data_IF_319005515231
#
_entry.id   IF_319005515231
#
_cell.length_a   1.000
_cell.length_b   1.000
_cell.length_c   1.000
_cell.angle_alpha   90.00
_cell.angle_beta   90.00
_cell.angle_gamma   90.00
#
_symmetry.space_group_name_H-M   'P 1'
#
loop_
_entity.id
_entity.type
_entity.pdbx_description
1 polymer ?
#
# COMPACT_ATOMS: atom_id res chain seq x y z
N UNK A 1 -24.98 45.68 -68.01
CA UNK A 1 -23.33 45.82 -67.81
C UNK A 1 -23.96 45.69 -66.55
N UNK A 2 -23.66 44.45 -65.79
CA UNK A 2 -23.97 43.67 -64.34
C UNK A 2 -22.89 42.88 -63.91
N UNK A 3 -22.27 43.61 -62.88
CA UNK A 3 -21.39 43.38 -62.39
C UNK A 3 -21.82 41.92 -61.22
N UNK A 4 -21.80 40.69 -61.53
CA UNK A 4 -21.98 39.93 -60.48
C UNK A 4 -20.62 39.08 -59.69
N UNK A 5 -20.59 39.94 -57.88
CA UNK A 5 -19.80 39.50 -56.94
C UNK A 5 -20.64 38.43 -55.91
N UNK A 6 -19.20 37.69 -56.31
CA UNK A 6 -19.38 36.38 -55.52
C UNK A 6 -19.15 36.29 -54.42
N UNK A 7 -19.82 36.46 -53.76
CA UNK A 7 -19.36 36.11 -52.07
C UNK A 7 -18.57 34.50 -52.10
N UNK A 8 -17.16 35.64 -50.97
CA UNK A 8 -15.99 34.55 -50.50
C UNK A 8 -16.87 33.94 -49.70
N UNK A 9 -17.08 32.62 -49.28
CA UNK A 9 -16.86 31.63 -48.58
C UNK A 9 -16.13 31.81 -47.33
N UNK A 10 -16.06 32.12 -46.30
CA UNK A 10 -14.30 32.15 -46.02
C UNK A 10 -15.24 30.65 -44.48
N UNK A 11 -14.44 29.52 -44.74
CA UNK A 11 -15.05 28.13 -43.84
C UNK A 11 -13.88 28.23 -42.31
N UNK A 12 -13.59 28.97 -42.13
CA UNK A 12 -13.03 29.02 -40.90
C UNK A 12 -13.17 27.88 -40.26
N UNK A 13 -12.02 26.35 -40.50
CA UNK A 13 -11.75 25.64 -40.45
C UNK A 13 -11.49 25.89 -38.55
N UNK A 14 -12.58 25.47 -37.89
CA UNK A 14 -12.04 25.22 -36.18
C UNK A 14 -11.19 23.89 -35.92
N UNK A 15 -9.95 23.77 -35.56
CA UNK A 15 -9.84 22.68 -35.05
C UNK A 15 -9.70 22.97 -33.60
N UNK A 16 -10.91 22.75 -33.73
CA UNK A 16 -10.81 21.84 -31.54
C UNK A 16 -10.17 20.97 -31.82
N UNK A 17 -8.68 21.53 -31.05
CA UNK A 17 -8.36 20.20 -30.60
C UNK A 17 -9.05 19.19 -29.59
N UNK A 18 -9.28 18.07 -29.88
CA UNK A 18 -9.62 17.26 -28.94
C UNK A 18 -8.37 16.83 -27.87
N UNK A 19 -8.78 17.90 -26.71
CA UNK A 19 -7.85 17.62 -25.25
C UNK A 19 -8.22 16.10 -24.89
N UNK A 20 -7.19 15.46 -25.29
CA UNK A 20 -7.48 13.94 -24.59
C UNK A 20 -7.47 14.31 -23.35
N UNK A 21 -8.61 14.11 -22.45
CA UNK A 21 -8.48 13.60 -21.36
C UNK A 21 -7.47 12.39 -20.53
N UNK A 22 -5.99 12.73 -20.39
CA UNK A 22 -5.11 11.73 -19.49
C UNK A 22 -5.86 11.70 -18.36
N UNK A 23 -6.18 10.21 -18.86
CA UNK A 23 -6.52 9.76 -17.41
C UNK A 23 -5.64 10.18 -15.83
N UNK A 24 -6.53 10.87 -15.30
CA UNK A 24 -6.09 11.47 -13.86
C UNK A 24 -5.49 9.91 -13.19
N UNK A 25 -4.19 10.21 -12.90
CA UNK A 25 -3.93 9.03 -12.32
C UNK A 25 -3.56 9.43 -10.45
N UNK A 26 -4.74 8.05 -9.92
CA UNK A 26 -5.09 8.59 -8.77
C UNK A 26 -3.64 8.51 -7.62
N UNK A 27 -3.18 9.40 -6.71
CA UNK A 27 -1.91 9.69 -6.41
C UNK A 27 -2.12 9.34 -5.09
N UNK A 28 -1.39 8.13 -4.54
CA UNK A 28 -1.77 7.79 -3.37
C UNK A 28 -0.16 7.28 -2.66
N UNK A 29 0.26 7.81 -1.68
CA UNK A 29 0.96 7.78 -0.48
C UNK A 29 1.01 6.78 -0.02
N UNK A 30 2.87 5.94 0.19
CA UNK A 30 3.00 5.50 1.06
C UNK A 30 3.89 5.44 2.18
N UNK A 31 4.06 5.48 3.47
CA UNK A 31 4.58 5.49 4.62
C UNK A 31 4.71 4.58 5.20
N UNK A 32 6.01 4.56 5.02
CA UNK A 32 6.95 2.94 6.02
C UNK A 32 7.49 3.40 7.02
N UNK A 33 7.60 2.46 8.07
CA UNK A 33 8.04 2.85 9.66
C UNK A 33 9.72 2.59 8.94
N UNK A 34 10.27 0.97 8.31
CA UNK A 34 11.23 0.30 8.20
C UNK A 34 11.84 1.06 6.84
N UNK A 35 13.40 1.07 6.64
CA UNK A 35 14.00 1.58 5.67
C UNK A 35 13.77 0.90 4.25
N UNK A 36 13.88 -0.96 4.65
CA UNK A 36 14.56 -1.37 3.48
C UNK A 36 13.39 -1.96 3.05
N UNK A 37 13.01 -2.57 3.79
CA UNK A 37 11.82 -4.46 3.83
C UNK A 37 10.57 -3.88 3.18
N UNK A 38 10.16 -2.83 3.28
CA UNK A 38 8.37 -2.29 3.52
C UNK A 38 8.85 -1.09 1.65
N UNK A 39 10.04 -0.70 1.97
CA UNK A 39 10.07 0.05 0.86
C UNK A 39 10.29 -0.62 -0.28
N UNK A 40 10.62 -1.49 -0.54
CA UNK A 40 11.70 -2.55 -1.43
C UNK A 40 10.55 -3.21 -2.32
N UNK A 41 9.75 -4.06 -1.13
CA UNK A 41 8.38 -4.18 -1.56
C UNK A 41 6.84 -3.48 -2.32
N UNK A 42 7.19 -2.20 -1.71
CA UNK A 42 6.30 -1.36 -2.01
C UNK A 42 6.70 -0.71 -3.56
N UNK A 43 7.83 -1.15 -3.60
CA UNK A 43 8.47 -0.97 -5.43
C UNK A 43 8.12 -1.68 -5.96
N UNK A 44 8.31 -3.46 -6.31
CA UNK A 44 7.90 -4.21 -6.33
C UNK A 44 6.49 -3.97 -6.64
N UNK A 45 5.55 -3.43 -5.78
CA UNK A 45 4.00 -3.90 -6.34
C UNK A 45 3.87 -2.37 -7.30
N UNK A 46 4.81 -1.26 -7.13
CA UNK A 46 4.82 -0.52 -8.09
C UNK A 46 5.30 -0.98 -9.68
N UNK A 47 5.54 -2.05 -9.92
CA UNK A 47 5.65 -2.33 -11.00
C UNK A 47 5.03 -3.63 -11.49
N UNK A 48 3.73 -3.93 -10.72
CA UNK A 48 2.66 -4.46 -10.71
C UNK A 48 2.04 -3.74 -12.53
N UNK A 49 1.69 -4.48 -13.96
CA UNK A 49 1.22 -3.66 -14.92
C UNK A 49 -0.34 -2.86 -14.45
N UNK A 50 -0.85 -3.34 -13.59
CA UNK A 50 -2.54 -2.54 -13.68
C UNK A 50 -1.93 -1.69 -12.44
N UNK A 51 -1.43 -1.39 -11.59
CA UNK A 51 -1.27 -0.79 -10.70
C UNK A 51 0.09 0.75 -11.06
N UNK A 52 1.00 0.16 -12.11
CA UNK A 52 1.82 1.04 -12.75
C UNK A 52 1.07 2.37 -13.62
N UNK A 53 -0.36 1.29 -14.40
CA UNK A 53 -1.10 1.94 -15.27
C UNK A 53 -2.16 2.69 -14.93
N UNK A 54 -2.44 2.80 -13.52
CA UNK A 54 -3.57 3.48 -12.48
C UNK A 54 -2.98 4.30 -11.71
N UNK A 55 -1.96 4.04 -10.59
CA UNK A 55 -1.82 4.77 -10.00
C UNK A 55 -0.30 5.64 -9.99
N UNK A 56 -0.44 6.83 -9.18
CA UNK A 56 1.22 7.52 -9.05
C UNK A 56 0.96 7.07 -7.83
N UNK A 57 1.98 6.22 -7.46
CA UNK A 57 2.41 5.59 -6.11
C UNK A 57 3.55 6.00 -5.63
N UNK A 58 3.38 7.14 -4.82
CA UNK A 58 4.77 7.89 -3.66
C UNK A 58 4.86 6.69 -2.60
N UNK A 59 6.13 6.30 -2.01
CA UNK A 59 6.76 6.19 -1.41
C UNK A 59 7.78 7.04 -0.06
N UNK A 60 7.11 7.17 0.87
CA UNK A 60 7.68 8.56 2.03
C UNK A 60 8.34 7.26 3.39
N UNK A 61 9.04 7.33 3.17
CA UNK A 61 10.24 6.77 4.18
C UNK A 61 10.26 7.55 5.75
N UNK A 62 9.64 7.28 6.71
CA UNK A 62 9.69 7.76 8.15
C UNK A 62 10.76 8.54 8.49
N UNK A 63 10.68 10.16 8.56
CA UNK A 63 11.76 10.78 9.41
C UNK A 63 12.30 9.93 10.70
N UNK A 64 14.15 9.46 11.35
CA UNK A 64 14.58 8.93 11.98
C UNK A 64 13.29 8.12 13.01
N UNK A 65 13.23 6.71 13.21
CA UNK A 65 12.41 6.18 14.40
C UNK A 65 11.07 6.19 14.39
N UNK A 66 10.58 6.36 13.37
CA UNK A 66 9.00 6.33 13.22
C UNK A 66 8.49 5.56 14.24
N UNK A 67 8.09 5.89 15.44
CA UNK A 67 6.88 5.18 16.02
C UNK A 67 5.24 5.42 15.32
N UNK A 68 4.23 4.63 15.57
CA UNK A 68 3.57 4.44 15.03
C UNK A 68 2.56 6.24 14.47
N UNK A 69 2.42 6.62 15.42
CA UNK A 69 1.43 7.99 15.92
C UNK A 69 2.32 8.65 15.43
N UNK A 70 3.81 8.87 15.00
CA UNK A 70 4.85 9.80 14.35
C UNK A 70 4.36 9.62 12.67
N UNK A 71 3.99 8.20 12.35
CA UNK A 71 3.83 7.95 10.96
C UNK A 71 2.35 8.45 10.34
N UNK A 72 1.44 8.38 11.02
CA UNK A 72 0.01 8.50 10.97
C UNK A 72 0.01 10.20 10.90
N UNK A 73 0.24 11.06 11.86
CA UNK A 73 0.44 12.33 11.93
C UNK A 73 1.04 13.14 10.48
N UNK A 74 2.59 12.35 10.27
CA UNK A 74 2.88 12.90 9.03
C UNK A 74 1.83 12.45 7.72
N UNK A 75 1.36 11.66 7.72
CA UNK A 75 0.05 11.41 6.44
C UNK A 75 -0.88 11.96 6.97
N UNK A 76 -1.22 12.42 7.83
CA UNK A 76 -2.28 13.45 8.28
C UNK A 76 -2.42 14.80 7.52
N UNK A 77 -0.63 15.22 7.98
CA UNK A 77 -0.61 16.49 7.20
C UNK A 77 -0.53 16.60 5.39
N UNK A 78 0.48 15.19 4.97
CA UNK A 78 0.56 14.84 3.34
C UNK A 78 -0.82 14.80 2.69
N UNK A 79 -1.84 14.13 3.28
CA UNK A 79 -3.46 14.62 2.88
C UNK A 79 -3.86 15.81 3.16
N UNK A 80 -3.77 16.95 3.58
CA UNK A 80 -3.87 18.27 3.43
C UNK A 80 -3.70 19.04 1.80
N UNK A 81 -2.91 18.08 1.11
CA UNK A 81 -2.04 18.70 -0.21
C UNK A 81 -3.21 17.96 -1.07
N UNK A 82 -3.67 18.97 -1.93
CA UNK A 82 -5.09 18.29 -2.66
C UNK A 82 -4.53 17.44 -3.80
N UNK A 83 -3.34 17.30 -4.05
CA UNK A 83 -2.85 16.70 -5.19
C UNK A 83 -2.70 15.05 -4.92
N UNK A 84 -2.89 14.64 -3.49
CA UNK A 84 -3.37 13.51 -3.12
C UNK A 84 -4.62 12.91 -2.24
N UNK A 85 -4.78 11.35 -2.82
CA UNK A 85 -6.16 11.12 -2.83
C UNK A 85 -5.77 9.88 -1.68
N UNK A 86 -4.63 9.08 -1.26
CA UNK A 86 -4.64 8.88 -0.45
C UNK A 86 -3.21 8.33 0.29
N UNK A 87 -3.33 7.87 1.33
CA UNK A 87 -2.54 7.93 2.36
C UNK A 87 -3.10 6.52 3.15
N UNK A 88 -1.44 6.11 2.84
CA UNK A 88 -0.98 4.41 3.97
C UNK A 88 -0.29 4.39 5.26
N UNK A 89 -0.22 4.18 6.13
CA UNK A 89 1.12 3.99 6.87
C UNK A 89 1.07 2.49 6.92
N UNK A 90 2.20 2.00 6.97
CA UNK A 90 3.06 0.52 7.31
C UNK A 90 3.83 0.98 8.41
N UNK A 91 3.14 -0.45 9.17
CA UNK A 91 3.81 -0.62 10.90
C UNK A 91 3.48 -1.32 11.31
N UNK A 92 4.30 -2.00 11.82
CA UNK A 92 4.49 -3.50 12.78
C UNK A 92 4.04 -3.36 14.29
N UNK A 93 3.61 -4.03 14.75
CA UNK A 93 2.78 -4.37 16.45
C UNK A 93 4.64 -4.74 16.98
N UNK A 94 4.97 -5.10 16.73
CA UNK A 94 6.11 -5.88 17.55
C UNK A 94 5.77 -6.69 18.37
N UNK A 95 6.54 -8.09 18.79
CA UNK A 95 6.71 -9.05 20.09
C UNK A 95 7.88 -9.26 20.56
N UNK A 96 7.96 -9.08 21.78
CA UNK A 96 7.25 -9.51 23.02
C UNK A 96 6.81 -8.21 23.15
N UNK A 97 7.18 -7.08 22.99
CA UNK A 97 6.96 -5.77 23.36
C UNK A 97 6.43 -4.84 22.30
N UNK A 98 4.94 -4.43 22.12
CA UNK A 98 4.31 -3.62 21.34
C UNK A 98 4.97 -2.86 20.89
N UNK A 99 4.88 -1.58 19.80
CA UNK A 99 5.15 -0.32 19.98
C UNK A 99 4.43 0.75 20.96
N UNK A 100 5.12 1.64 21.55
CA UNK A 100 3.87 3.22 21.80
C UNK A 100 2.83 3.51 20.91
N UNK A 101 2.41 3.66 21.70
CA UNK A 101 1.23 5.15 20.89
C UNK A 101 0.81 3.89 19.91
N UNK A 102 0.40 2.42 19.81
CA UNK A 102 -0.25 1.59 18.57
C UNK A 102 -1.89 2.01 18.47
N UNK A 103 -2.29 1.87 19.83
CA UNK A 103 -3.94 2.83 19.80
C UNK A 103 -3.95 3.81 19.44
N UNK A 104 -3.65 4.72 20.02
CA UNK A 104 -3.56 6.40 19.72
C UNK A 104 -3.19 6.72 18.10
N UNK A 105 -2.83 5.58 17.48
CA UNK A 105 -2.34 5.90 15.97
C UNK A 105 -3.55 5.04 15.10
N UNK A 106 -3.87 3.85 15.49
CA UNK A 106 -4.96 3.77 15.15
C UNK A 106 -6.51 4.82 15.17
N UNK A 107 -6.59 5.15 16.40
CA UNK A 107 -7.81 6.15 16.64
C UNK A 107 -7.85 7.25 15.46
N UNK A 108 -6.12 7.99 15.51
CA UNK A 108 -5.94 9.35 15.04
C UNK A 108 -6.20 9.02 13.50
N UNK A 109 -5.50 7.69 12.49
CA UNK A 109 -5.52 7.31 11.03
C UNK A 109 -7.38 7.09 10.71
N UNK A 110 -8.06 6.62 11.67
CA UNK A 110 -9.30 6.55 11.67
C UNK A 110 -10.21 7.80 11.81
N UNK A 111 -9.90 8.62 12.43
CA UNK A 111 -11.03 9.67 12.77
C UNK A 111 -10.44 10.81 11.73
N UNK A 112 -8.96 10.68 10.84
CA UNK A 112 -8.47 11.42 9.72
C UNK A 112 -8.50 11.06 8.20
N UNK A 113 -9.05 9.61 8.00
CA UNK A 113 -9.18 9.04 7.07
C UNK A 113 -7.96 8.47 6.48
N UNK A 114 -6.85 8.50 7.25
CA UNK A 114 -5.76 7.71 6.73
C UNK A 114 -6.08 6.14 7.14
N UNK A 115 -5.59 5.71 5.92
CA UNK A 115 -5.28 3.87 5.80
C UNK A 115 -4.28 2.85 6.58
N UNK A 116 -4.49 2.40 6.88
CA UNK A 116 -3.07 1.31 7.73
C UNK A 116 -3.23 0.02 7.22
N UNK A 117 -1.80 -0.55 6.90
CA UNK A 117 -1.29 -1.31 6.43
C UNK A 117 -0.50 -1.94 8.29
N UNK A 118 -1.17 -2.75 8.72
CA UNK A 118 -0.22 -3.42 10.12
C UNK A 118 0.28 -4.70 9.71
N UNK A 119 1.24 -5.22 10.13
CA UNK A 119 1.19 -6.04 10.75
C UNK A 119 1.71 -6.69 11.89
N UNK A 120 1.45 -7.88 12.14
CA UNK A 120 1.61 -8.67 13.39
C UNK A 120 2.06 -10.14 13.84
N UNK A 121 3.36 -10.08 14.40
CA UNK A 121 4.29 -9.35 14.99
C UNK A 121 5.41 -8.28 13.92
N UNK A 122 5.10 -8.26 13.11
CA UNK A 122 6.44 -7.56 11.92
C UNK A 122 5.65 -7.60 10.12
N UNK A 123 6.60 -7.01 9.90
CA UNK A 123 5.99 -7.20 8.04
C UNK A 123 6.69 -8.29 7.41
N UNK A 124 7.60 -9.15 8.35
CA UNK A 124 7.92 -11.15 7.96
C UNK A 124 7.05 -11.60 7.99
N UNK A 125 5.87 -11.68 8.35
CA UNK A 125 4.90 -12.43 8.33
C UNK A 125 3.75 -12.05 6.82
N UNK A 126 3.55 -11.22 6.59
CA UNK A 126 3.40 -10.56 5.12
C UNK A 126 4.14 -11.47 4.00
N UNK A 127 5.61 -11.28 3.82
CA UNK A 127 6.77 -12.44 3.33
C UNK A 127 7.02 -13.48 3.39
N UNK A 128 6.57 -13.57 4.40
CA UNK A 128 6.32 -15.65 4.57
C UNK A 128 4.97 -16.02 3.97
N UNK A 129 4.22 -15.53 4.12
CA UNK A 129 2.85 -15.94 3.24
C UNK A 129 3.05 -16.05 2.00
N UNK A 130 3.84 -15.24 1.43
CA UNK A 130 4.08 -15.55 0.18
C UNK A 130 4.61 -16.86 -0.15
N UNK A 131 5.26 -17.61 0.41
CA UNK A 131 6.22 -18.96 0.11
C UNK A 131 5.40 -20.23 1.13
N UNK A 132 5.27 -20.16 2.15
CA UNK A 132 4.16 -20.85 2.82
C UNK A 132 3.17 -20.34 3.33
N UNK A 133 1.86 -21.54 4.33
CA UNK A 133 1.04 -20.80 5.67
C UNK A 133 1.70 -20.94 6.61
N UNK A 134 1.39 -20.07 7.37
CA UNK A 134 1.66 -20.09 8.89
C UNK A 134 0.32 -19.27 9.59
N UNK A 135 0.07 -20.04 10.81
CA UNK A 135 -0.89 -19.87 11.32
C UNK A 135 -1.12 -19.17 12.93
N UNK A 136 0.35 -20.15 13.46
CA UNK A 136 0.70 -20.12 14.83
C UNK A 136 0.77 -18.64 15.26
N UNK A 137 0.71 -18.60 16.44
CA UNK A 137 1.73 -17.45 16.68
C UNK A 137 3.35 -17.08 16.81
N UNK A 138 3.42 -16.18 16.42
CA UNK A 138 5.11 -15.83 16.53
C UNK A 138 5.41 -14.70 17.22
N UNK A 139 7.00 -14.60 17.46
CA UNK A 139 7.37 -13.10 18.04
C UNK A 139 8.10 -12.87 16.59
N UNK A 140 8.43 -11.69 16.71
CA UNK A 140 9.38 -10.91 15.88
C UNK A 140 10.42 -11.61 15.49
N UNK A 141 11.20 -11.83 15.89
CA UNK A 141 12.36 -12.68 15.68
C UNK A 141 11.97 -13.93 15.15
N UNK A 142 11.34 -14.47 15.52
CA UNK A 142 10.56 -15.91 14.65
C UNK A 142 10.09 -15.89 13.40
N UNK A 143 9.50 -14.66 13.25
CA UNK A 143 8.90 -14.18 11.77
C UNK A 143 10.23 -13.31 10.83
N UNK A 144 10.83 -13.33 11.41
CA UNK A 144 12.51 -12.92 10.74
C UNK A 144 12.48 -13.56 10.03
N UNK A 145 13.17 -14.74 10.73
CA UNK A 145 14.24 -16.22 11.13
C UNK A 145 13.31 -16.59 9.90
N UNK A 146 12.11 -16.98 10.02
CA UNK A 146 11.27 -18.29 9.22
C UNK A 146 11.46 -17.35 7.99
N UNK A 147 11.12 -15.76 7.66
CA UNK A 147 11.17 -15.50 6.10
C UNK A 147 11.98 -15.33 5.70
N UNK A 148 13.34 -15.26 6.59
CA UNK A 148 14.50 -15.24 5.77
C UNK A 148 15.30 -16.82 5.21
N UNK A 149 15.09 -17.65 5.66
CA UNK A 149 14.78 -19.35 5.66
C UNK A 149 14.15 -18.99 4.76
N UNK A 150 12.63 -18.41 4.06
CA UNK A 150 12.09 -19.30 2.99
C UNK A 150 13.32 -18.05 1.50
N UNK A 151 13.51 -17.24 1.58
CA UNK A 151 13.73 -15.91 0.55
C UNK A 151 15.70 -16.21 0.85
N UNK A 152 16.23 -16.38 1.54
CA UNK A 152 17.72 -16.40 1.81
C UNK A 152 18.48 -15.33 1.80
N UNK A 153 17.79 -14.35 2.23
CA UNK A 153 17.99 -12.97 1.98
C UNK A 153 19.09 -13.07 3.95
N UNK A 154 20.43 -12.21 3.32
CA UNK A 154 20.97 -12.15 4.73
C UNK A 154 20.88 -10.98 5.73
N UNK A 155 20.00 -9.53 5.32
CA UNK A 155 19.86 -8.69 5.30
C UNK A 155 18.45 -8.45 5.45
N UNK A 156 17.82 -6.84 5.90
CA UNK A 156 16.67 -6.32 5.59
C UNK A 156 16.16 -5.99 3.98
N UNK A 157 16.96 -5.60 3.02
CA UNK A 157 16.93 -5.65 1.83
C UNK A 157 16.45 -6.80 1.64
N UNK A 158 15.14 -6.19 0.12
CA UNK A 158 13.72 -7.48 -0.79
C UNK A 158 14.78 -7.55 -2.16
N UNK A 159 14.45 -8.39 -2.69
CA UNK A 159 14.45 -8.76 -3.99
C UNK A 159 13.20 -9.03 -4.48
N UNK A 160 12.31 -7.74 -4.30
CA UNK A 160 10.89 -7.46 -4.69
C UNK A 160 10.52 -8.60 -5.84
N UNK A 161 10.95 -8.78 -6.81
CA UNK A 161 10.33 -9.75 -8.01
C UNK A 161 10.30 -11.35 -6.96
N UNK A 162 11.24 -11.57 -6.49
CA UNK A 162 10.41 -13.20 -5.42
C UNK A 162 9.23 -12.92 -5.34
N UNK A 163 8.38 -11.89 -4.52
CA UNK A 163 6.94 -11.89 -3.90
C UNK A 163 6.33 -11.81 -4.99
N UNK A 164 6.29 -11.02 -5.93
CA UNK A 164 5.31 -10.51 -6.87
C UNK A 164 4.52 -11.49 -8.07
N UNK A 165 5.20 -12.62 -7.82
CA UNK A 165 4.65 -13.82 -8.61
C UNK A 165 3.48 -14.25 -7.32
N UNK A 166 3.71 -14.54 -6.41
CA UNK A 166 2.72 -15.26 -5.49
C UNK A 166 2.26 -14.40 -4.32
N UNK A 167 2.06 -13.03 -5.03
CA UNK A 167 1.51 -11.62 -3.67
C UNK A 167 -0.48 -12.29 -3.79
N UNK A 168 -0.68 -12.91 -4.64
CA UNK A 168 -2.24 -12.88 -4.63
C UNK A 168 -2.24 -14.35 -3.57
N UNK A 169 -1.49 -15.57 -3.79
CA UNK A 169 -1.50 -16.28 -2.79
C UNK A 169 -1.00 -16.08 -0.65
N UNK A 170 -0.04 -14.92 -0.89
CA UNK A 170 0.18 -14.12 0.47
C UNK A 170 -1.59 -13.54 0.68
N UNK A 171 -2.01 -12.73 0.05
CA UNK A 171 -3.19 -12.15 0.14
C UNK A 171 -4.60 -12.99 0.79
N UNK A 172 -4.26 -14.49 0.06
CA UNK A 172 -5.64 -15.63 -0.08
C UNK A 172 -5.66 -15.83 1.74
N UNK A 173 -4.09 -16.22 2.33
CA UNK A 173 -3.49 -16.69 3.50
C UNK A 173 -4.00 -15.58 4.80
N UNK A 174 -3.67 -14.12 4.37
CA UNK A 174 -3.44 -13.30 4.96
C UNK A 174 -5.11 -13.10 5.48
N UNK A 175 -6.14 -12.78 4.46
CA UNK A 175 -7.90 -12.29 4.45
C UNK A 175 -8.53 -13.65 5.57
N UNK A 176 -7.60 -15.12 4.85
CA UNK A 176 -8.25 -16.12 5.20
C UNK A 176 -7.94 -16.45 6.91
N UNK A 177 -7.14 -15.27 7.77
CA UNK A 177 -6.55 -15.51 8.80
C UNK A 177 -7.08 -14.64 9.76
N UNK A 178 -7.37 -12.94 8.87
CA UNK A 178 -7.95 -12.29 9.48
C UNK A 178 -9.41 -12.44 9.49
N UNK A 179 -10.12 -13.36 8.68
CA UNK A 179 -11.47 -14.16 8.87
C UNK A 179 -11.65 -14.90 9.94
N UNK A 180 -10.72 -15.34 10.22
CA UNK A 180 -10.57 -16.61 11.60
C UNK A 180 -10.35 -15.58 12.99
N UNK A 181 -9.75 -14.51 12.91
CA UNK A 181 -9.56 -13.78 13.89
C UNK A 181 -11.06 -13.16 14.14
N UNK A 182 -11.72 -12.48 13.27
CA UNK A 182 -12.93 -12.08 13.38
C UNK A 182 -13.97 -12.75 13.98
N UNK A 183 -13.95 -14.05 13.67
CA UNK A 183 -14.97 -15.15 14.05
C UNK A 183 -14.63 -15.78 15.00
N UNK A 184 -13.59 -15.54 15.79
CA UNK A 184 -13.11 -15.61 17.43
C UNK A 184 -13.09 -14.77 18.00
N UNK A 185 -13.30 -13.73 17.50
CA UNK A 185 -13.31 -12.84 18.42
C UNK A 185 -12.18 -11.77 19.15
N UNK A 186 -10.98 -12.58 18.28
CA UNK A 186 -9.66 -11.76 18.73
C UNK A 186 -9.10 -10.32 18.33
N UNK A 187 -8.98 -9.35 19.08
CA UNK A 187 -9.23 -7.71 18.30
C UNK A 187 -7.75 -7.52 18.50
N UNK A 188 -7.17 -6.62 17.55
CA UNK A 188 -6.26 -6.11 17.31
C UNK A 188 -5.62 -5.00 18.92
N UNK A 189 -4.48 -5.79 19.47
CA UNK A 189 -3.30 -6.10 18.70
C UNK A 189 -3.13 -7.47 18.94
N UNK A 190 -4.30 -8.56 19.68
CA UNK A 190 -4.32 -9.64 19.74
C UNK A 190 -4.03 -11.01 19.00
N UNK A 191 -4.48 -9.97 18.01
CA UNK A 191 -4.58 -11.03 16.03
C UNK A 191 -3.29 -11.49 15.46
N UNK A 192 -2.41 -12.00 16.57
CA UNK A 192 -1.22 -12.56 16.19
C UNK A 192 -1.35 -13.84 15.53
N UNK A 193 -0.97 -13.90 14.36
CA UNK A 193 -0.01 -13.26 13.39
C UNK A 193 -1.34 -12.88 12.42
N UNK A 194 -1.30 -11.72 11.61
CA UNK A 194 -2.11 -10.70 11.11
C UNK A 194 -1.31 -10.16 10.21
N UNK A 195 -1.80 -9.61 8.74
CA UNK A 195 -1.25 -8.41 8.21
C UNK A 195 -2.18 -7.70 7.00
N UNK A 196 -2.62 -6.34 7.03
CA UNK A 196 -3.78 -5.79 6.23
C UNK A 196 -2.90 -5.34 5.39
N UNK A 197 -1.55 -5.73 5.05
CA UNK A 197 -0.78 -4.92 3.72
C UNK A 197 -1.74 -5.92 2.30
N UNK A 198 -2.66 -6.85 2.62
CA UNK A 198 -2.97 -6.98 1.08
C UNK A 198 -4.46 -6.09 0.59
N UNK A 199 -4.80 -5.56 1.81
CA UNK A 199 -6.28 -3.99 1.59
C UNK A 199 -5.14 -2.87 0.81
N UNK A 200 -3.91 -2.64 1.22
CA UNK A 200 -3.45 -1.52 0.73
C UNK A 200 -3.43 -2.00 -1.06
N UNK A 201 -2.95 -3.37 -1.25
CA UNK A 201 -2.38 -3.91 -2.72
C UNK A 201 -4.11 -3.67 -3.42
N UNK A 202 -4.80 -4.05 -2.59
CA UNK A 202 -5.94 -4.64 -3.44
C UNK A 202 -6.44 -2.68 -3.90
N UNK A 203 -6.34 -1.62 -2.80
CA UNK A 203 -6.72 -0.69 -3.33
C UNK A 203 -6.00 0.27 -4.31
N UNK A 204 -4.96 -0.39 -4.42
CA UNK A 204 -3.85 -0.01 -5.67
C UNK A 204 -4.62 -0.42 -7.04
N UNK A 205 -4.89 -1.78 -6.74
CA UNK A 205 -5.77 -2.92 -8.38
C UNK A 205 -6.87 -2.62 -8.22
N UNK A 206 -7.73 -1.67 -8.58
CA UNK A 206 -8.98 -2.02 -8.12
C UNK A 206 -9.36 -2.60 -9.61
N UNK A 207 -9.75 -4.08 -9.74
CA UNK A 207 -10.56 -4.88 -10.65
C UNK A 207 -9.60 -6.13 -10.25
N UNK A 208 -8.88 -6.40 -9.09
CA UNK A 208 -8.45 -7.74 -8.37
C UNK A 208 -9.19 -8.28 -7.66
N UNK A 209 -10.58 -8.24 -7.94
CA UNK A 209 -11.59 -8.77 -6.86
C UNK A 209 -11.50 -10.02 -7.83
N UNK A 210 -11.14 -11.20 -7.38
CA UNK A 210 -11.33 -12.55 -7.44
C UNK A 210 -12.31 -13.26 -6.10
#
# INVERSE_FOLDING_TARGET
MGDELHPHRNRGNSLKRRVGRRPEFRTVVVFCEGKNSEPDYIKGVKRIPSIAQSTALNIEIAPERGVPLTLVKSAVERLMDPEVDECWCLFDVEWPKNHPNLRPAVELAKSKGVNLAVSNPCFEIWLLWHFKDHQAFLTTDEAERLSKACDGRLGKSLEADLYMASWTEARRRAAALADRHLKNGTPFPKDNPSSSVYMLIESLAPGIRT
#
